data_IF_437277035839
#
_entry.id   IF_437277035839
#
_cell.length_a   1.000
_cell.length_b   1.000
_cell.length_c   1.000
_cell.angle_alpha   90.00
_cell.angle_beta   90.00
_cell.angle_gamma   90.00
#
_symmetry.space_group_name_H-M   'P 1'
#
loop_
_entity.id
_entity.type
_entity.pdbx_description
1 polymer ?
#
# COMPACT_ATOMS: atom_id res chain seq x y z
N UNK A 1 18.92 17.04 5.00
CA UNK A 1 19.53 15.65 5.73
C UNK A 1 19.05 16.42 6.54
N UNK A 2 17.25 15.14 7.16
CA UNK A 2 16.98 15.07 8.38
C UNK A 2 17.48 14.14 9.23
N UNK A 3 18.07 15.26 10.51
CA UNK A 3 19.01 14.05 11.21
C UNK A 3 18.60 13.38 12.12
N UNK A 4 19.40 12.29 11.68
CA UNK A 4 18.81 10.99 12.49
C UNK A 4 18.69 11.02 14.50
N UNK A 5 17.93 10.82 14.82
CA UNK A 5 17.66 11.11 15.99
C UNK A 5 16.78 10.10 16.18
N UNK A 6 17.25 9.34 18.20
CA UNK A 6 16.37 8.56 18.50
C UNK A 6 15.10 8.98 18.61
N UNK A 7 13.76 8.09 18.40
CA UNK A 7 12.43 8.23 18.45
C UNK A 7 12.36 7.96 19.65
N UNK A 8 12.07 8.71 21.08
CA UNK A 8 11.26 8.44 22.15
C UNK A 8 9.99 8.45 22.11
N UNK A 9 9.67 6.67 22.33
CA UNK A 9 8.16 5.86 22.62
C UNK A 9 8.00 6.08 23.95
N UNK A 10 6.77 6.62 24.61
CA UNK A 10 6.30 6.11 25.66
C UNK A 10 4.82 5.65 25.20
N UNK A 11 4.63 3.97 25.52
CA UNK A 11 3.33 3.13 25.34
C UNK A 11 2.40 4.10 26.67
N UNK A 12 0.82 4.06 25.59
CA UNK A 12 0.38 4.31 26.53
C UNK A 12 -0.35 3.12 27.33
N UNK A 13 -1.09 3.50 28.77
CA UNK A 13 -2.03 2.20 29.11
C UNK A 13 -2.69 1.66 28.21
N UNK A 14 -3.59 0.43 28.68
CA UNK A 14 -4.59 -0.30 28.21
C UNK A 14 -5.56 0.98 28.29
N UNK A 15 -6.49 0.27 27.75
CA UNK A 15 -7.98 1.01 27.35
C UNK A 15 -8.55 0.32 27.25
N UNK A 16 -9.65 0.17 28.19
CA UNK A 16 -11.17 -0.55 28.01
C UNK A 16 -12.18 0.26 27.05
N UNK A 17 -12.07 0.29 26.06
CA UNK A 17 -12.93 1.25 25.27
C UNK A 17 -12.93 0.43 24.63
N UNK A 18 -14.45 0.61 23.90
CA UNK A 18 -14.88 -0.25 22.66
C UNK A 18 -14.73 0.49 20.99
N UNK A 19 -14.09 0.36 20.21
CA UNK A 19 -13.32 1.14 19.11
C UNK A 19 -14.30 0.52 18.17
N UNK A 20 -15.43 0.16 17.90
CA UNK A 20 -16.05 -0.62 17.09
C UNK A 20 -17.35 0.78 16.85
N UNK A 21 -17.67 2.23 17.32
CA UNK A 21 -18.44 3.05 17.74
C UNK A 21 -17.51 4.24 17.48
N UNK A 22 -18.27 5.38 17.19
CA UNK A 22 -18.30 6.79 17.29
C UNK A 22 -17.39 7.20 18.48
N UNK A 23 -18.22 6.98 19.50
CA UNK A 23 -18.36 7.32 20.73
C UNK A 23 -16.61 6.53 21.18
N UNK A 24 -16.96 5.80 20.87
CA UNK A 24 -15.89 4.87 21.43
C UNK A 24 -14.36 5.26 20.99
N UNK A 25 -14.35 5.68 19.75
CA UNK A 25 -12.86 6.52 19.22
C UNK A 25 -12.97 7.61 19.86
N UNK A 26 -13.78 8.62 20.45
CA UNK A 26 -13.83 9.68 20.91
C UNK A 26 -13.21 9.61 22.05
N UNK A 27 -13.34 8.70 22.76
CA UNK A 27 -13.13 8.29 24.28
C UNK A 27 -11.22 8.42 24.25
N UNK A 28 -11.13 7.03 23.20
CA UNK A 28 -10.22 6.42 22.75
C UNK A 28 -9.32 7.57 22.93
N UNK A 29 -9.50 8.52 21.76
CA UNK A 29 -8.53 10.08 21.48
C UNK A 29 -8.31 10.87 22.88
N UNK A 30 -9.64 10.87 23.64
CA UNK A 30 -9.82 11.72 24.90
C UNK A 30 -8.57 11.09 26.06
N UNK A 31 -9.01 9.75 26.14
CA UNK A 31 -7.85 8.97 26.90
C UNK A 31 -6.43 9.45 26.55
N UNK A 32 -6.10 9.03 24.69
CA UNK A 32 -4.54 9.13 24.62
C UNK A 32 -4.02 10.66 25.29
N UNK A 33 -4.58 11.25 25.03
CA UNK A 33 -4.27 13.01 25.24
C UNK A 33 -4.54 13.36 26.57
N UNK A 34 -5.62 12.87 27.20
CA UNK A 34 -5.22 12.66 28.83
C UNK A 34 -3.93 12.22 29.07
N UNK A 35 -3.29 10.60 29.00
CA UNK A 35 -2.78 10.20 29.37
C UNK A 35 -0.95 11.13 28.78
N UNK A 36 -1.05 11.87 27.62
CA UNK A 36 -0.09 12.88 27.07
C UNK A 36 0.11 13.87 28.08
N UNK A 37 -1.04 14.31 28.60
CA UNK A 37 -1.24 15.73 29.44
C UNK A 37 -1.18 16.67 28.81
N UNK A 38 -2.01 16.65 27.46
CA UNK A 38 -2.85 17.30 26.63
C UNK A 38 -4.14 17.37 26.33
N UNK A 39 -4.76 18.79 26.10
CA UNK A 39 -6.23 19.14 26.33
C UNK A 39 -6.66 20.44 26.53
N UNK A 40 -7.64 20.94 26.30
CA UNK A 40 -7.96 21.92 26.16
C UNK A 40 -8.08 22.93 28.25
N UNK A 41 -6.63 23.34 28.22
CA UNK A 41 -6.82 24.11 29.81
C UNK A 41 -7.59 25.11 30.54
N UNK A 42 -8.48 25.71 29.53
CA UNK A 42 -9.88 26.44 29.59
C UNK A 42 -10.92 26.11 29.44
N UNK A 43 -11.30 24.71 29.20
CA UNK A 43 -12.41 24.04 29.27
C UNK A 43 -13.44 24.42 30.25
N UNK A 44 -12.81 24.78 32.08
CA UNK A 44 -13.49 25.45 32.75
C UNK A 44 -12.97 26.65 32.67
N UNK A 45 -13.54 27.92 31.98
CA UNK A 45 -13.04 29.23 31.96
C UNK A 45 -13.13 29.69 33.52
N UNK A 46 -13.40 29.21 34.68
CA UNK A 46 -13.38 29.99 35.74
C UNK A 46 -12.18 29.29 37.02
N UNK A 47 -11.50 28.33 36.13
CA UNK A 47 -10.45 27.37 36.80
C UNK A 47 -9.86 26.76 35.83
N UNK A 48 -8.84 27.39 34.97
CA UNK A 48 -7.68 26.96 34.21
C UNK A 48 -7.28 25.77 34.75
N UNK A 49 -6.47 24.44 34.13
CA UNK A 49 -5.89 23.78 34.86
C UNK A 49 -4.78 23.91 34.19
N UNK A 50 -3.62 24.65 34.81
CA UNK A 50 -2.30 24.84 34.19
C UNK A 50 -1.19 23.43 33.85
N UNK A 51 -1.87 22.18 34.40
CA UNK A 51 -1.14 20.81 34.47
C UNK A 51 -1.50 20.73 33.08
N UNK A 52 -2.81 20.81 32.08
CA UNK A 52 -2.73 20.68 30.48
C UNK A 52 -1.83 21.53 30.07
N UNK A 53 -1.61 20.64 28.72
CA UNK A 53 -0.54 21.90 27.89
C UNK A 53 -1.83 21.72 26.98
N UNK A 54 -1.74 22.80 26.74
CA UNK A 54 -2.63 23.37 25.22
C UNK A 54 -2.05 23.38 23.83
N UNK A 55 -2.63 22.45 23.23
CA UNK A 55 -2.38 22.30 21.97
C UNK A 55 -3.03 22.82 20.84
N UNK A 56 -3.68 23.85 21.18
CA UNK A 56 -4.24 24.73 19.73
C UNK A 56 -3.74 24.76 18.63
N UNK A 57 -2.65 25.50 18.95
CA UNK A 57 -1.53 25.20 18.50
C UNK A 57 -0.45 24.23 17.16
N UNK A 58 -0.78 23.12 17.82
CA UNK A 58 -0.21 22.40 16.92
C UNK A 58 -1.41 20.83 16.32
N UNK A 59 -0.96 20.28 15.99
CA UNK A 59 -1.41 19.06 15.32
C UNK A 59 -1.08 18.12 15.92
N UNK A 60 -2.35 17.07 15.93
CA UNK A 60 -1.74 15.34 16.42
C UNK A 60 -1.81 14.70 15.50
N UNK A 61 -0.95 13.97 14.77
CA UNK A 61 -0.93 12.99 13.62
C UNK A 61 -1.79 11.44 14.33
N UNK A 62 -2.66 11.39 13.71
CA UNK A 62 -3.49 9.91 14.33
C UNK A 62 -2.84 8.99 13.01
N UNK A 63 -2.72 7.96 13.36
CA UNK A 63 -2.57 6.61 12.74
C UNK A 63 -3.83 5.52 13.04
N UNK A 64 -4.02 4.71 12.30
CA UNK A 64 -5.14 4.05 12.29
C UNK A 64 -6.30 3.20 11.24
N UNK A 65 -6.31 2.19 11.50
CA UNK A 65 -7.32 1.39 10.36
C UNK A 65 -8.19 2.16 9.93
N UNK A 66 -8.76 2.10 8.52
CA UNK A 66 -9.92 2.24 7.83
C UNK A 66 -10.86 2.72 8.32
N UNK A 67 -11.53 1.84 9.46
CA UNK A 67 -12.62 1.93 10.28
C UNK A 67 -12.43 2.81 11.30
N UNK A 68 -11.23 2.82 11.56
CA UNK A 68 -10.77 4.22 12.94
C UNK A 68 -11.21 5.82 12.07
N UNK A 69 -10.38 5.84 11.01
CA UNK A 69 -10.70 6.67 10.54
C UNK A 69 -11.76 7.15 9.50
N UNK A 70 -13.21 6.04 9.60
CA UNK A 70 -14.49 6.50 9.08
C UNK A 70 -15.07 7.46 10.41
N UNK A 71 -14.91 6.90 11.64
CA UNK A 71 -15.37 7.27 12.67
C UNK A 71 -14.84 8.25 13.50
N UNK A 72 -13.83 8.72 13.05
CA UNK A 72 -13.04 10.05 13.51
C UNK A 72 -13.45 11.24 12.35
N UNK A 73 -13.36 10.96 11.31
CA UNK A 73 -14.16 12.00 10.50
C UNK A 73 -15.57 11.77 10.55
N UNK A 74 -16.54 11.53 10.97
CA UNK A 74 -17.77 11.44 11.88
C UNK A 74 -17.75 12.30 12.75
N UNK A 75 -16.81 11.60 13.72
CA UNK A 75 -17.14 12.33 14.98
C UNK A 75 -16.65 14.18 14.81
N UNK A 76 -15.36 14.28 14.32
CA UNK A 76 -15.49 15.53 13.83
C UNK A 76 -16.24 16.29 13.11
N UNK A 77 -16.95 15.83 12.25
CA UNK A 77 -18.46 16.06 11.24
C UNK A 77 -19.47 16.59 12.35
N UNK A 78 -19.89 15.66 13.65
CA UNK A 78 -20.54 15.79 14.29
C UNK A 78 -20.34 16.83 15.25
N UNK A 79 -19.40 17.08 15.58
CA UNK A 79 -18.18 17.98 16.41
C UNK A 79 -18.58 19.34 16.15
N UNK A 80 -18.82 19.56 14.73
CA UNK A 80 -18.54 20.77 13.78
C UNK A 80 -18.87 21.91 15.12
N UNK A 81 -19.80 21.69 15.92
CA UNK A 81 -20.69 22.94 16.37
C UNK A 81 -20.37 23.47 17.70
N UNK A 82 -19.23 22.35 18.42
CA UNK A 82 -18.78 22.17 19.85
C UNK A 82 -17.93 23.71 19.69
N UNK A 83 -18.11 24.02 21.22
CA UNK A 83 -17.66 25.53 21.52
C UNK A 83 -15.95 25.59 21.04
N UNK A 84 -15.04 24.61 21.68
CA UNK A 84 -13.86 24.43 21.38
C UNK A 84 -12.86 24.15 20.39
N UNK A 85 -12.00 24.56 19.58
CA UNK A 85 -10.97 23.69 18.55
C UNK A 85 -10.94 22.28 18.74
N UNK A 86 -10.71 22.19 20.39
CA UNK A 86 -9.72 20.71 20.89
C UNK A 86 -11.27 19.96 21.01
N UNK A 87 -12.58 20.58 21.74
CA UNK A 87 -13.77 19.46 21.57
C UNK A 87 -13.99 19.27 19.93
N UNK A 88 -14.20 19.97 18.95
CA UNK A 88 -14.24 19.62 17.68
C UNK A 88 -13.07 18.81 16.89
N UNK A 89 -12.40 18.54 17.58
CA UNK A 89 -10.98 17.65 17.41
C UNK A 89 -10.06 17.93 15.91
N UNK A 90 -10.45 19.23 16.18
CA UNK A 90 -10.00 20.55 14.60
C UNK A 90 -7.98 19.98 15.05
N UNK A 91 -7.42 19.63 15.65
CA UNK A 91 -6.19 19.81 16.20
C UNK A 91 -5.52 17.88 15.53
N UNK A 92 -6.77 16.96 15.33
CA UNK A 92 -6.65 16.01 14.84
C UNK A 92 -6.41 15.59 13.22
N UNK A 93 -5.11 14.87 12.75
CA UNK A 93 -4.79 14.50 11.69
C UNK A 93 -4.92 13.29 11.03
N UNK A 94 -5.54 12.76 10.63
CA UNK A 94 -5.43 10.88 10.24
C UNK A 94 -4.72 10.59 8.77
N UNK A 95 -3.89 9.95 9.41
CA UNK A 95 -2.76 9.42 8.48
C UNK A 95 -3.14 7.99 8.11
N UNK A 96 -3.50 7.57 6.94
CA UNK A 96 -3.37 6.06 6.30
C UNK A 96 -2.15 5.32 7.51
N UNK A 97 -2.71 4.24 7.82
CA UNK A 97 -1.81 3.14 8.68
C UNK A 97 -1.44 2.45 7.16
N UNK A 98 -0.05 2.33 7.14
CA UNK A 98 0.29 1.99 5.40
C UNK A 98 0.55 0.71 5.50
N UNK A 99 0.53 -0.07 6.78
CA UNK A 99 0.22 -1.68 7.31
C UNK A 99 -1.11 -2.08 6.42
N UNK A 100 -2.66 -1.34 6.69
CA UNK A 100 -3.58 -1.46 6.55
C UNK A 100 -3.37 -1.30 4.92
N UNK A 101 -3.42 -0.50 4.22
CA UNK A 101 -2.71 -0.12 2.93
C UNK A 101 -2.08 -1.31 1.87
N UNK A 102 -1.38 -2.04 2.74
CA UNK A 102 -0.40 -2.95 1.95
C UNK A 102 -1.55 -4.34 2.32
N UNK A 103 -2.16 -4.50 3.15
CA UNK A 103 -3.34 -5.79 3.06
C UNK A 103 -4.29 -5.41 1.92
N UNK A 104 -4.94 -4.12 2.13
CA UNK A 104 -5.82 -4.26 0.84
C UNK A 104 -5.23 -4.00 -0.36
N UNK A 105 -3.93 -3.96 -0.80
CA UNK A 105 -2.78 -3.76 -2.31
C UNK A 105 -3.33 -5.41 -2.39
N UNK A 106 -2.49 -6.26 -1.35
CA UNK A 106 -2.79 -7.24 -1.88
C UNK A 106 -3.66 -8.22 -1.65
N UNK A 107 -5.26 -8.01 -0.79
CA UNK A 107 -5.92 -8.28 -1.78
C UNK A 107 -6.76 -8.13 -2.86
N UNK A 108 -6.27 -6.77 -3.47
CA UNK A 108 -7.10 -6.05 -4.73
C UNK A 108 -6.11 -7.16 -5.55
N UNK A 109 -4.74 -7.05 -5.58
CA UNK A 109 -4.32 -8.11 -6.37
C UNK A 109 -4.82 -9.67 -6.84
N UNK A 110 -4.95 -10.04 -5.47
CA UNK A 110 -6.14 -11.54 -5.18
C UNK A 110 -7.65 -11.03 -6.12
N UNK A 111 -7.74 -10.41 -6.02
CA UNK A 111 -9.40 -9.50 -6.60
C UNK A 111 -8.83 -9.76 -8.36
N UNK A 112 -7.90 -9.14 -8.75
CA UNK A 112 -7.91 -8.90 -10.15
C UNK A 112 -7.09 -10.47 -11.00
N UNK A 113 -6.52 -11.05 -9.93
CA UNK A 113 -5.86 -12.37 -10.61
C UNK A 113 -5.90 -13.94 -10.04
N UNK A 114 -6.85 -13.77 -9.06
CA UNK A 114 -7.69 -15.04 -8.50
C UNK A 114 -8.63 -15.27 -8.55
N UNK A 115 -9.80 -13.96 -8.01
CA UNK A 115 -11.28 -14.17 -7.99
C UNK A 115 -12.22 -14.27 -9.27
N UNK A 116 -11.74 -13.59 -10.77
CA UNK A 116 -12.30 -14.09 -11.55
C UNK A 116 -11.97 -15.48 -12.30
N UNK A 117 -13.06 -16.16 -12.39
CA UNK A 117 -12.87 -17.49 -13.03
C UNK A 117 -12.14 -17.65 -14.58
N UNK A 118 -12.14 -16.37 -15.51
CA UNK A 118 -11.12 -16.49 -16.75
C UNK A 118 -9.69 -16.56 -16.27
N UNK A 119 -9.40 -15.70 -15.01
CA UNK A 119 -7.98 -15.31 -14.52
C UNK A 119 -7.26 -16.70 -14.31
N UNK A 120 -7.89 -17.87 -14.25
CA UNK A 120 -7.44 -19.18 -13.58
C UNK A 120 -6.98 -20.29 -14.87
N UNK A 121 -7.71 -19.66 -16.18
CA UNK A 121 -7.62 -20.61 -17.30
C UNK A 121 -5.94 -20.88 -17.82
N UNK A 122 -5.62 -19.76 -17.85
CA UNK A 122 -3.85 -19.64 -18.19
C UNK A 122 -3.31 -20.77 -17.41
N UNK A 123 -2.30 -21.42 -18.60
CA UNK A 123 -1.57 -23.25 -18.47
C UNK A 123 -0.34 -22.60 -17.39
N UNK A 124 0.06 -20.64 -18.02
CA UNK A 124 1.23 -19.80 -16.98
C UNK A 124 0.68 -19.10 -16.02
N UNK A 125 -0.54 -18.89 -16.22
CA UNK A 125 -0.97 -17.93 -15.19
C UNK A 125 -0.86 -18.24 -13.81
N UNK A 126 -0.81 -16.91 -13.32
CA UNK A 126 -0.24 -16.76 -11.59
C UNK A 126 -1.46 -17.68 -10.54
N UNK A 127 -2.64 -17.97 -10.74
CA UNK A 127 -2.86 -19.19 -10.63
C UNK A 127 -2.16 -21.21 -10.41
N UNK A 128 -1.87 -20.93 -11.64
CA UNK A 128 -1.09 -22.38 -11.79
C UNK A 128 -0.04 -21.94 -11.46
N UNK A 129 1.12 -20.93 -11.19
CA UNK A 129 2.18 -21.09 -10.68
C UNK A 129 2.07 -21.16 -8.92
N UNK A 130 1.16 -20.62 -8.44
CA UNK A 130 0.45 -20.83 -6.85
C UNK A 130 0.34 -22.58 -6.83
N UNK A 131 -0.25 -23.10 -7.70
CA UNK A 131 -0.70 -24.35 -7.79
C UNK A 131 0.52 -25.20 -7.67
N UNK A 132 1.04 -24.84 -8.36
CA UNK A 132 3.16 -25.60 -8.24
C UNK A 132 3.21 -25.30 -6.86
N UNK A 133 3.55 -23.93 -6.32
CA UNK A 133 3.92 -23.63 -4.53
C UNK A 133 3.03 -24.25 -3.59
N UNK A 134 2.03 -24.31 -4.37
CA UNK A 134 1.07 -24.92 -2.91
C UNK A 134 -0.20 -26.21 -3.10
N UNK A 135 0.37 -27.29 -4.04
CA UNK A 135 -0.49 -28.37 -4.49
C UNK A 135 -1.76 -28.86 -3.69
N UNK A 136 -1.33 -28.80 -2.42
CA UNK A 136 -2.75 -29.01 -1.57
C UNK A 136 -3.68 -28.33 -0.73
N UNK A 137 -3.45 -26.79 -1.41
CA UNK A 137 -3.68 -25.72 -0.81
C UNK A 137 -4.83 -24.55 -2.09
N UNK A 138 -4.63 -24.75 -2.78
CA UNK A 138 -5.61 -24.24 -4.12
C UNK A 138 -6.81 -23.70 -3.80
N UNK A 139 -7.28 -24.72 -4.22
CA UNK A 139 -9.12 -24.43 -3.72
C UNK A 139 -9.04 -23.39 -2.26
N UNK A 140 -8.74 -23.25 -1.37
CA UNK A 140 -8.59 -23.14 -0.03
C UNK A 140 -7.82 -21.43 -0.13
N UNK A 141 -6.99 -21.17 -1.38
CA UNK A 141 -6.08 -19.58 -1.41
C UNK A 141 -7.47 -19.29 -2.33
N UNK A 142 -8.15 -19.56 -3.09
CA UNK A 142 -9.23 -19.25 -4.06
C UNK A 142 -10.12 -18.56 -3.15
N UNK A 143 -11.10 -19.15 -1.89
CA UNK A 143 -11.73 -18.43 -1.31
C UNK A 143 -11.62 -17.62 0.21
N UNK A 144 -10.05 -18.11 0.58
CA UNK A 144 -9.65 -17.86 1.36
C UNK A 144 -8.61 -17.54 2.18
N UNK A 145 -7.50 -17.26 1.27
CA UNK A 145 -6.01 -17.04 1.46
C UNK A 145 -6.23 -15.67 2.53
N UNK A 146 -5.38 -15.30 3.19
CA UNK A 146 -5.14 -14.88 4.53
C UNK A 146 -4.07 -13.88 3.98
N UNK A 147 -3.92 -12.91 4.44
CA UNK A 147 -3.07 -11.60 4.48
C UNK A 147 -1.64 -12.46 4.04
N UNK A 148 -1.10 -13.28 5.08
CA UNK A 148 0.18 -13.48 5.29
C UNK A 148 0.69 -14.41 3.82
N UNK A 149 -0.03 -15.05 3.53
CA UNK A 149 -0.40 -15.93 2.29
C UNK A 149 -0.17 -15.46 0.81
N UNK A 150 -0.77 -14.46 1.07
CA UNK A 150 -1.27 -12.94 -0.41
C UNK A 150 0.08 -12.94 -0.86
N UNK A 151 0.98 -12.22 0.51
CA UNK A 151 1.83 -11.74 0.58
C UNK A 151 2.81 -12.04 0.21
N UNK A 152 2.84 -13.28 1.03
CA UNK A 152 4.30 -14.76 0.63
C UNK A 152 4.13 -14.77 -0.92
N UNK A 153 3.12 -15.28 -1.79
CA UNK A 153 2.68 -15.48 -2.84
C UNK A 153 2.93 -14.62 -4.09
N UNK A 154 2.24 -13.24 -3.41
CA UNK A 154 2.26 -12.65 -4.67
C UNK A 154 4.24 -12.50 -4.74
N UNK A 155 5.18 -12.16 -3.71
CA UNK A 155 6.70 -12.33 -3.73
C UNK A 155 6.90 -13.21 -4.67
N UNK A 156 6.64 -14.78 -3.71
CA UNK A 156 7.19 -15.91 -4.42
C UNK A 156 7.08 -15.95 -6.42
N UNK A 157 6.08 -15.52 -6.75
CA UNK A 157 5.63 -15.79 -8.43
C UNK A 157 6.16 -14.55 -8.44
N UNK A 158 5.93 -13.43 -8.29
CA UNK A 158 6.74 -12.08 -8.59
C UNK A 158 8.50 -12.76 -9.06
N UNK A 159 9.37 -13.32 -7.78
CA UNK A 159 10.23 -13.61 -8.19
C UNK A 159 11.29 -14.48 -9.16
N UNK A 160 10.03 -15.54 -9.23
CA UNK A 160 9.59 -17.16 -10.17
C UNK A 160 9.69 -16.19 -11.92
N UNK A 161 9.09 -15.72 -11.90
CA UNK A 161 8.95 -14.61 -13.01
C UNK A 161 10.04 -13.69 -13.72
N UNK A 162 10.23 -13.39 -12.86
CA UNK A 162 11.60 -12.30 -13.29
C UNK A 162 12.84 -13.39 -13.30
N UNK A 163 12.96 -14.07 -12.66
CA UNK A 163 14.50 -15.02 -12.28
C UNK A 163 14.20 -15.84 -14.38
N UNK A 164 12.91 -15.98 -14.51
CA UNK A 164 12.71 -16.63 -16.02
C UNK A 164 13.01 -15.48 -16.96
N UNK A 165 12.40 -14.42 -17.03
CA UNK A 165 12.68 -13.42 -17.77
C UNK A 165 13.84 -13.25 -17.80
N UNK A 166 14.79 -12.95 -16.54
CA UNK A 166 16.55 -12.83 -16.64
C UNK A 166 17.23 -13.76 -17.28
N UNK A 167 16.97 -14.86 -17.23
CA UNK A 167 17.60 -15.93 -17.25
C UNK A 167 17.45 -16.14 -19.02
N UNK A 168 16.06 -15.58 -20.23
CA UNK A 168 15.95 -15.68 -21.38
C UNK A 168 16.69 -14.42 -21.61
N UNK A 169 16.81 -12.96 -21.10
CA UNK A 169 17.79 -11.72 -21.83
C UNK A 169 19.00 -12.01 -21.40
N UNK A 170 19.71 -13.01 -20.94
CA UNK A 170 20.78 -13.10 -20.10
C UNK A 170 21.51 -13.99 -22.09
N UNK A 171 20.14 -14.72 -21.81
CA UNK A 171 20.67 -15.89 -22.46
C UNK A 171 20.68 -15.48 -24.44
N UNK A 172 19.64 -15.07 -23.98
CA UNK A 172 19.59 -14.06 -25.64
C UNK A 172 20.65 -13.19 -25.94
N UNK A 173 21.34 -12.04 -24.89
CA UNK A 173 21.97 -11.17 -25.30
C UNK A 173 23.36 -11.53 -24.75
N UNK A 174 23.63 -12.08 -23.85
CA UNK A 174 25.10 -12.35 -23.74
C UNK A 174 25.50 -13.34 -23.36
N UNK A 175 24.55 -14.69 -24.22
CA UNK A 175 25.23 -16.23 -24.43
C UNK A 175 25.62 -17.15 -23.39
N UNK A 176 24.99 -16.72 -22.21
CA UNK A 176 25.67 -17.33 -20.75
C UNK A 176 23.84 -18.60 -21.01
N UNK A 177 24.29 -20.01 -20.90
CA UNK A 177 22.94 -20.92 -20.69
C UNK A 177 22.16 -21.09 -18.97
N UNK A 178 22.63 -20.20 -18.67
CA UNK A 178 22.08 -19.55 -17.20
C UNK A 178 22.75 -18.57 -16.58
N UNK A 179 22.01 -18.26 -15.30
CA UNK A 179 22.12 -16.97 -14.68
C UNK A 179 23.29 -16.96 -13.87
N UNK A 180 23.30 -18.50 -13.18
CA UNK A 180 24.87 -18.62 -12.54
C UNK A 180 26.08 -18.70 -13.19
N UNK A 181 25.82 -19.09 -14.34
CA UNK A 181 27.37 -19.06 -15.18
C UNK A 181 27.72 -17.34 -15.57
N UNK A 182 26.56 -16.63 -15.33
CA UNK A 182 26.31 -15.35 -16.00
C UNK A 182 27.23 -14.89 -14.50
N UNK A 183 26.43 -15.03 -13.47
CA UNK A 183 26.72 -14.50 -12.22
C UNK A 183 28.46 -14.72 -11.55
N UNK A 184 28.59 -15.85 -12.11
CA UNK A 184 30.64 -16.55 -12.14
C UNK A 184 31.19 -15.29 -13.29
N UNK A 185 31.00 -15.29 -14.16
CA UNK A 185 31.56 -13.43 -14.72
C UNK A 185 31.96 -12.42 -14.43
N UNK A 186 30.97 -12.03 -13.01
CA UNK A 186 31.20 -11.18 -12.00
C UNK A 186 30.61 -9.82 -13.15
N UNK A 187 29.01 -9.94 -13.72
CA UNK A 187 29.11 -8.65 -14.18
C UNK A 187 28.92 -7.29 -13.45
N UNK A 188 29.68 -5.97 -14.31
CA UNK A 188 29.21 -4.87 -13.83
C UNK A 188 28.26 -4.35 -13.70
N UNK A 189 28.04 -3.75 -13.03
CA UNK A 189 26.45 -2.54 -12.46
C UNK A 189 26.11 -1.91 -14.29
N UNK A 190 26.76 -2.01 -14.69
CA UNK A 190 25.72 -1.08 -16.24
C UNK A 190 25.61 -2.23 -16.86
N UNK A 191 26.03 -3.50 -17.03
CA UNK A 191 25.80 -4.50 -17.62
C UNK A 191 23.88 -5.22 -17.05
N UNK A 192 24.12 -4.84 -15.59
CA UNK A 192 23.08 -5.70 -14.49
C UNK A 192 22.04 -4.72 -15.05
N UNK A 193 22.15 -3.36 -15.44
CA UNK A 193 21.13 -2.47 -15.34
C UNK A 193 20.87 -2.17 -16.85
N UNK A 194 21.80 -2.73 -17.74
CA UNK A 194 20.97 -3.00 -18.80
C UNK A 194 20.55 -3.86 -18.88
N UNK A 195 20.62 -5.27 -18.40
CA UNK A 195 19.85 -6.37 -18.81
C UNK A 195 18.52 -6.36 -17.98
N UNK A 196 18.51 -5.50 -16.56
CA UNK A 196 16.98 -5.37 -15.86
C UNK A 196 16.08 -4.61 -16.81
N UNK A 197 16.91 -2.93 -17.29
CA UNK A 197 16.21 -2.51 -18.36
C UNK A 197 15.51 -3.03 -19.63
N UNK A 198 16.41 -4.31 -20.06
CA UNK A 198 15.52 -4.96 -21.21
C UNK A 198 14.64 -5.89 -20.77
N UNK A 199 14.32 -6.44 -19.29
CA UNK A 199 13.59 -7.47 -18.60
C UNK A 199 12.55 -6.63 -18.71
N UNK A 200 12.57 -5.50 -18.31
CA UNK A 200 11.18 -4.53 -17.75
C UNK A 200 10.70 -4.00 -18.86
N UNK A 201 11.24 -3.64 -20.18
CA UNK A 201 10.74 -3.48 -21.54
C UNK A 201 10.29 -4.25 -22.46
N UNK A 202 10.69 -5.75 -22.16
CA UNK A 202 10.14 -6.73 -22.66
C UNK A 202 8.85 -7.48 -22.18
N UNK A 203 9.22 -7.81 -20.62
CA UNK A 203 8.01 -8.57 -20.19
C UNK A 203 7.53 -8.14 -19.34
N UNK A 204 7.44 -6.42 -19.21
CA UNK A 204 6.38 -5.74 -18.18
C UNK A 204 5.70 -4.86 -18.74
N UNK A 205 4.12 -4.72 -18.81
CA UNK A 205 3.49 -4.47 -19.47
C UNK A 205 3.54 -2.76 -19.07
N UNK A 206 3.90 -1.56 -19.62
CA UNK A 206 4.18 -0.31 -19.41
C UNK A 206 4.46 0.43 -20.40
N UNK A 207 5.04 1.48 -20.27
CA UNK A 207 5.50 2.63 -20.92
C UNK A 207 6.17 2.45 -22.45
N UNK A 208 5.32 2.58 -23.60
CA UNK A 208 6.02 1.89 -24.93
C UNK A 208 5.03 1.00 -25.47
N UNK A 209 4.25 0.21 -24.32
CA UNK A 209 3.56 -0.65 -25.12
C UNK A 209 2.01 -0.67 -25.22
N UNK A 210 1.78 -0.63 -26.89
CA UNK A 210 0.75 -0.58 -27.48
C UNK A 210 -0.73 -1.48 -26.85
N UNK A 211 -1.08 -1.72 -26.04
CA UNK A 211 -2.01 -2.62 -25.47
C UNK A 211 -2.99 -2.49 -26.37
N UNK A 212 -3.55 -1.51 -26.76
CA UNK A 212 -4.89 -1.44 -28.08
C UNK A 212 -4.59 -2.17 -29.43
N UNK A 213 -3.26 -1.52 -29.77
CA UNK A 213 -2.56 -2.25 -30.82
C UNK A 213 -2.57 -3.64 -30.82
N UNK A 214 -2.06 -4.24 -30.13
CA UNK A 214 -1.94 -5.60 -29.54
C UNK A 214 -3.42 -6.35 -29.57
N UNK A 215 -4.43 -5.72 -28.87
CA UNK A 215 -5.84 -5.93 -28.69
C UNK A 215 -6.43 -6.39 -29.95
N UNK A 216 -6.43 -5.39 -30.75
CA UNK A 216 -7.11 -4.78 -32.48
C UNK A 216 -6.00 -6.41 -33.16
N UNK A 217 -5.29 -7.29 -32.95
CA UNK A 217 -4.72 -7.93 -33.76
C UNK A 217 -5.81 -9.32 -33.62
N UNK A 218 -5.89 -10.20 -34.94
CA UNK A 218 -6.47 -11.36 -35.14
C UNK A 218 -6.16 -13.05 -33.97
N UNK A 219 -7.28 -13.10 -33.66
CA UNK A 219 -6.57 -14.08 -32.51
C UNK A 219 -5.57 -15.04 -32.55
N UNK A 220 -5.51 -15.38 -33.97
CA UNK A 220 -4.08 -16.25 -34.34
C UNK A 220 -2.91 -16.07 -33.82
N UNK A 221 -2.81 -14.58 -33.78
CA UNK A 221 -1.71 -13.61 -33.92
C UNK A 221 -0.97 -13.14 -32.74
N UNK A 222 -2.18 -13.22 -31.45
CA UNK A 222 -2.04 -12.76 -30.45
C UNK A 222 -1.04 -13.93 -29.61
N UNK A 223 -0.18 -13.77 -28.91
CA UNK A 223 0.55 -13.92 -27.93
C UNK A 223 -0.26 -13.95 -26.37
N UNK A 224 -1.50 -14.75 -26.46
CA UNK A 224 -2.00 -14.37 -24.76
C UNK A 224 -1.50 -14.91 -23.63
N UNK A 225 -0.66 -15.60 -23.64
CA UNK A 225 0.05 -16.07 -22.71
C UNK A 225 1.45 -15.35 -22.17
N UNK A 226 2.02 -14.29 -23.02
CA UNK A 226 3.29 -13.23 -22.94
C UNK A 226 2.33 -12.40 -22.43
N UNK A 227 0.64 -11.30 -23.42
CA UNK A 227 -0.06 -10.16 -22.59
C UNK A 227 -0.45 -10.44 -21.65
N UNK A 228 -1.30 -12.22 -20.81
CA UNK A 228 -1.56 -11.70 -19.72
C UNK A 228 -0.50 -11.71 -18.54
N UNK A 229 1.06 -12.45 -18.82
CA UNK A 229 2.56 -12.51 -17.89
C UNK A 229 2.95 -11.24 -18.16
N UNK A 230 3.21 -10.41 -19.05
CA UNK A 230 3.51 -8.95 -18.97
C UNK A 230 2.55 -8.29 -18.04
N UNK A 231 1.08 -8.24 -17.96
CA UNK A 231 0.31 -7.76 -17.21
C UNK A 231 0.69 -7.91 -15.92
N UNK A 232 0.64 -9.19 -15.44
CA UNK A 232 0.60 -9.97 -13.95
C UNK A 232 1.93 -9.37 -13.60
N UNK A 233 2.95 -9.58 -14.09
CA UNK A 233 4.77 -8.97 -13.42
C UNK A 233 4.04 -7.38 -13.42
N UNK A 234 3.56 -6.62 -14.17
CA UNK A 234 3.66 -5.01 -13.46
C UNK A 234 2.43 -4.71 -12.09
N UNK A 235 1.74 -5.98 -12.22
CA UNK A 235 0.50 -5.66 -11.08
C UNK A 235 1.60 -6.10 -9.79
N UNK A 236 2.21 -7.38 -10.02
CA UNK A 236 3.10 -7.71 -8.96
C UNK A 236 4.24 -6.59 -8.50
N UNK A 237 5.19 -6.63 -9.29
CA UNK A 237 6.48 -4.82 -9.44
C UNK A 237 5.33 -3.61 -8.57
N UNK A 238 4.41 -3.32 -9.24
CA UNK A 238 3.52 -1.97 -8.13
C UNK A 238 3.46 -2.59 -7.14
N UNK A 239 2.84 -3.86 -6.59
CA UNK A 239 3.27 -4.43 -5.02
C UNK A 239 3.71 -4.36 -4.28
N UNK A 240 5.40 -4.79 -5.16
CA UNK A 240 6.44 -4.69 -4.76
C UNK A 240 7.37 -3.55 -4.50
N UNK A 241 7.12 -2.72 -4.95
CA UNK A 241 7.52 -0.92 -4.78
C UNK A 241 6.77 -0.76 -3.72
N UNK A 242 5.50 -0.57 -3.29
CA UNK A 242 4.66 -0.57 -2.33
C UNK A 242 5.22 -1.01 -0.73
N UNK A 243 5.79 -2.31 -1.48
CA UNK A 243 6.22 -2.84 0.17
C UNK A 243 7.30 -2.82 0.22
N UNK A 244 8.11 -2.01 -0.58
CA UNK A 244 9.54 -1.90 -0.42
C UNK A 244 9.35 -0.64 0.14
N UNK A 245 9.44 0.23 -0.55
CA UNK A 245 9.30 1.56 -0.05
C UNK A 245 8.62 1.80 1.29
N UNK A 246 7.50 1.30 1.59
CA UNK A 246 7.68 0.75 3.25
C UNK A 246 8.48 0.24 4.34
N UNK A 247 8.91 -0.64 3.52
CA UNK A 247 9.75 -1.13 4.62
C UNK A 247 11.21 -0.31 4.41
N UNK A 248 11.23 0.56 3.46
CA UNK A 248 12.78 1.48 3.42
C UNK A 248 12.42 2.72 4.04
N UNK A 249 11.22 2.88 4.47
CA UNK A 249 10.45 3.78 4.87
C UNK A 249 11.08 5.70 3.72
N UNK A 250 10.51 5.09 2.91
CA UNK A 250 10.75 5.99 1.92
C UNK A 250 9.42 6.36 1.37
N UNK A 251 8.94 7.40 1.78
CA UNK A 251 7.05 7.86 2.11
C UNK A 251 7.60 8.57 0.55
N UNK A 252 8.50 9.25 -0.06
CA UNK A 252 8.72 9.45 -1.45
C UNK A 252 7.79 8.87 -2.55
N UNK A 253 8.33 7.50 -2.30
CA UNK A 253 8.29 6.36 -3.27
C UNK A 253 6.42 5.72 -3.01
N UNK A 254 6.47 5.81 -1.18
CA UNK A 254 5.30 5.35 -1.36
C UNK A 254 4.29 5.92 -1.82
N UNK A 255 4.15 7.65 -1.58
CA UNK A 255 3.50 8.73 -2.15
C UNK A 255 3.15 7.99 -3.76
N UNK A 256 4.06 7.94 -4.40
CA UNK A 256 4.35 8.04 -5.35
C UNK A 256 3.27 6.78 -6.43
N UNK A 257 3.35 5.85 -5.59
CA UNK A 257 2.63 4.90 -5.72
C UNK A 257 0.92 4.83 -5.59
N UNK A 258 0.49 5.44 -4.48
CA UNK A 258 -0.68 5.70 -4.59
C UNK A 258 -1.45 5.94 -5.58
N UNK A 259 -1.07 7.16 -6.48
CA UNK A 259 -2.07 7.43 -7.68
C UNK A 259 -2.77 6.03 -8.45
N UNK A 260 -1.72 5.01 -8.87
CA UNK A 260 -1.96 3.57 -9.15
C UNK A 260 -2.84 3.10 -8.37
N UNK A 261 -2.89 2.75 -7.36
CA UNK A 261 -3.67 2.10 -5.99
C UNK A 261 -5.00 2.38 -5.63
N UNK A 262 -4.96 3.58 -5.88
CA UNK A 262 -6.30 4.61 -6.09
C UNK A 262 -7.18 4.14 -6.90
N UNK A 263 -6.61 4.19 -8.41
CA UNK A 263 -7.27 3.27 -9.60
C UNK A 263 -7.95 2.24 -9.46
N UNK A 264 -6.61 1.15 -8.95
CA UNK A 264 -6.80 0.00 -8.56
C UNK A 264 -8.16 -0.44 -7.39
N UNK A 265 -7.59 0.44 -6.55
CA UNK A 265 -8.95 -0.02 -5.74
C UNK A 265 -10.29 0.18 -5.76
N UNK A 266 -10.48 1.43 -6.54
CA UNK A 266 -12.05 1.90 -7.38
C UNK A 266 -12.22 0.35 -8.07
N UNK A 267 -11.09 0.02 -9.04
CA UNK A 267 -11.62 -0.63 -9.84
C UNK A 267 -12.34 -1.97 -9.29
N UNK A 268 -10.96 -2.61 -8.33
CA UNK A 268 -11.70 -4.07 -7.39
C UNK A 268 -13.02 -3.95 -6.59
N UNK A 269 -13.28 -2.41 -6.83
CA UNK A 269 -14.29 -2.51 -5.44
C UNK A 269 -14.16 -1.85 -3.79
N UNK A 270 -13.20 -1.70 -3.95
CA UNK A 270 -12.54 -1.11 -2.85
C UNK A 270 -12.76 0.27 -2.52
N UNK A 271 -13.98 0.62 -2.66
CA UNK A 271 -13.99 2.38 -2.78
C UNK A 271 -13.75 3.19 -1.13
N UNK A 272 -13.78 2.58 -0.79
CA UNK A 272 -13.45 3.52 0.98
C UNK A 272 -11.98 3.70 1.11
N UNK A 273 -10.94 2.25 0.75
CA UNK A 273 -9.58 2.57 0.67
C UNK A 273 -9.12 3.75 -0.67
N UNK A 274 -9.77 3.97 -1.85
CA UNK A 274 -9.55 4.57 -2.78
C UNK A 274 -10.31 5.99 -2.64
N UNK A 275 -10.92 6.27 -2.05
CA UNK A 275 -11.84 7.62 -1.61
C UNK A 275 -10.49 8.06 -0.21
N UNK A 276 -10.43 7.67 0.87
CA UNK A 276 -9.14 7.92 1.87
C UNK A 276 -8.05 8.14 1.59
N UNK A 277 -7.69 7.37 0.68
CA UNK A 277 -6.55 7.49 -0.27
C UNK A 277 -6.12 8.87 -0.75
N UNK A 278 -7.41 9.14 -2.03
CA UNK A 278 -7.31 10.40 -2.22
C UNK A 278 -7.62 11.56 -1.76
N UNK A 279 -8.52 11.08 -0.43
CA UNK A 279 -8.44 12.50 0.44
C UNK A 279 -7.21 12.68 1.30
N UNK A 280 -6.33 11.81 1.79
CA UNK A 280 -5.27 11.86 1.91
C UNK A 280 -4.34 12.62 0.96
N UNK A 281 -4.23 12.22 0.06
CA UNK A 281 -2.99 12.93 -0.94
C UNK A 281 -3.37 14.71 -1.32
N UNK A 282 -4.85 14.40 -1.70
CA UNK A 282 -5.68 15.92 -1.55
C UNK A 282 -5.18 17.01 -0.26
N UNK A 283 -5.16 16.35 0.44
CA UNK A 283 -5.03 16.95 2.20
C UNK A 283 -3.65 17.06 2.17
N UNK A 284 -2.44 16.38 1.96
CA UNK A 284 -1.08 16.40 1.94
C UNK A 284 -0.61 17.44 0.93
N UNK A 285 -1.42 17.32 -0.02
CA UNK A 285 -0.61 18.36 -1.51
C UNK A 285 -1.77 19.97 -1.62
N UNK A 286 -2.71 20.27 -1.35
CA UNK A 286 -3.63 21.07 -1.54
C UNK A 286 -4.26 21.88 -0.20
N UNK A 287 -4.33 21.10 1.06
CA UNK A 287 -5.00 21.78 1.68
C UNK A 287 -3.48 21.80 3.00
N UNK A 288 -2.62 21.34 3.68
CA UNK A 288 -1.56 21.67 4.27
C UNK A 288 -0.71 22.40 3.63
N UNK A 289 0.15 23.37 4.77
CA UNK A 289 0.97 24.16 4.41
C UNK A 289 2.55 23.83 3.99
N UNK A 290 3.38 24.22 3.15
CA UNK A 290 4.44 23.65 2.87
C UNK A 290 5.36 23.37 3.89
N UNK A 291 5.08 23.63 5.35
CA UNK A 291 5.98 23.43 6.39
C UNK A 291 5.15 22.41 7.12
N UNK A 292 3.97 21.23 6.77
CA UNK A 292 3.89 20.48 7.15
C UNK A 292 3.13 18.78 6.41
N UNK A 293 4.11 19.71 4.94
CA UNK A 293 4.65 18.35 4.14
C UNK A 293 5.80 17.36 4.23
#
# INVERSE_FOLDING_TARGET
MIPIKKLYQTPLRAMDINLSTITGNINTLSAMFAQGGVGDPREDPSAPNEAIRDISEYVAIVHGDLGTYEKVDTAMRHRKQERTPYNRLQHVVMVPALFHLKMAAADAIWCILIMPNDARVDHAGFMKIIGQLRPDDSLRLVSNAKFRERHDLIRHVLILLLLDAWQVEVHKRLGFATLDEWAASKPGLEEVEDVAQAVIQEYVEGEGADVWADQEKSAGQRDKVKENTSRVLNYLLLYEELSYAMNAGDIGRVETVLAPWVRIFRAVGKHKYATHMLRFVHALHLVHLPGLR
#
